data_IF_239217981305
#
_entry.id   IF_239217981305
#
_cell.length_a   1.000
_cell.length_b   1.000
_cell.length_c   1.000
_cell.angle_alpha   90.00
_cell.angle_beta   90.00
_cell.angle_gamma   90.00
#
_symmetry.space_group_name_H-M   'P 1'
#
loop_
_entity.id
_entity.type
_entity.pdbx_description
1 polymer ?
#
# COMPACT_ATOMS: atom_id res chain seq x y z
N UNK A 1 15.56 -3.73 1.95
CA UNK A 1 14.37 -4.98 2.54
C UNK A 1 12.85 -3.96 2.63
N UNK A 2 12.01 -4.81 2.17
CA UNK A 2 10.98 -3.84 3.06
C UNK A 2 9.59 -4.56 3.41
N UNK A 3 8.67 -4.08 3.96
CA UNK A 3 7.79 -4.84 4.73
C UNK A 3 6.08 -4.66 4.35
N UNK A 4 5.84 -5.95 4.11
CA UNK A 4 4.30 -5.55 3.27
C UNK A 4 3.54 -6.18 4.54
N UNK A 5 2.29 -5.28 3.91
CA UNK A 5 1.01 -4.92 4.68
C UNK A 5 -0.37 -5.41 4.20
N UNK A 6 -1.18 -6.45 4.81
CA UNK A 6 -2.49 -7.33 4.52
C UNK A 6 -3.17 -6.68 5.97
N UNK A 7 -4.98 -6.81 5.08
CA UNK A 7 -5.65 -6.77 5.56
C UNK A 7 -6.87 -8.01 5.52
N UNK A 8 -7.31 -8.18 6.56
CA UNK A 8 -8.18 -9.15 6.19
C UNK A 8 -9.60 -9.21 6.90
N UNK A 9 -10.17 -9.34 5.93
CA UNK A 9 -12.14 -9.33 6.41
C UNK A 9 -12.32 -10.89 7.14
N UNK A 10 -13.24 -10.13 8.53
CA UNK A 10 -13.64 -11.28 9.26
C UNK A 10 -13.58 -12.59 8.03
N UNK A 11 -13.81 -13.26 8.97
CA UNK A 11 -13.74 -15.08 8.30
C UNK A 11 -15.55 -15.06 8.31
N UNK A 12 -16.21 -15.70 8.00
CA UNK A 12 -17.88 -15.58 7.59
C UNK A 12 -17.93 -16.84 9.38
N UNK A 13 -18.51 -16.60 9.95
CA UNK A 13 -18.92 -16.90 11.17
C UNK A 13 -19.49 -18.62 11.23
N UNK A 14 -20.46 -18.68 10.04
CA UNK A 14 -20.71 -20.06 9.55
C UNK A 14 -19.69 -21.03 8.93
N UNK A 15 -18.86 -20.82 7.95
CA UNK A 15 -18.05 -21.34 7.02
C UNK A 15 -16.51 -21.02 7.79
N UNK A 16 -15.96 -20.21 8.55
CA UNK A 16 -14.62 -19.82 8.56
C UNK A 16 -14.02 -19.32 7.65
N UNK A 17 -14.62 -19.17 6.60
CA UNK A 17 -13.61 -18.49 5.28
C UNK A 17 -13.91 -16.74 5.38
N UNK A 18 -12.10 -16.39 5.35
CA UNK A 18 -12.20 -14.92 5.00
C UNK A 18 -12.30 -14.76 3.22
N UNK A 19 -12.85 -14.23 2.73
CA UNK A 19 -12.54 -14.11 1.27
C UNK A 19 -11.73 -13.23 0.61
N UNK A 20 -10.58 -13.00 1.91
CA UNK A 20 -9.07 -12.82 0.71
C UNK A 20 -8.45 -11.62 1.85
N UNK A 21 -7.01 -12.22 1.70
CA UNK A 21 -6.03 -11.30 2.16
C UNK A 21 -5.95 -10.33 1.18
N UNK A 22 -6.16 -9.22 1.93
CA UNK A 22 -6.06 -7.46 0.72
C UNK A 22 -4.67 -7.09 1.19
N UNK A 23 -3.64 -6.76 -0.17
CA UNK A 23 -2.35 -6.17 -0.26
C UNK A 23 -2.89 -5.01 0.03
N UNK A 24 -2.25 -4.28 1.26
CA UNK A 24 -2.58 -3.09 1.25
C UNK A 24 -1.13 -2.31 0.90
N UNK A 25 -0.40 -2.49 0.91
CA UNK A 25 1.20 -2.02 0.43
C UNK A 25 2.44 -2.55 0.80
N UNK A 26 3.06 -1.59 0.71
CA UNK A 26 4.65 -2.11 1.15
C UNK A 26 5.63 -0.70 1.65
N UNK A 27 6.07 -0.77 3.15
CA UNK A 27 7.29 0.07 3.15
C UNK A 27 8.54 -0.60 2.77
N UNK A 28 9.12 0.42 2.30
CA UNK A 28 10.77 0.23 1.60
C UNK A 28 11.93 1.17 2.21
N UNK A 29 12.74 0.76 2.72
CA UNK A 29 13.67 1.56 3.43
C UNK A 29 14.09 2.50 2.46
N UNK A 30 14.15 3.77 2.86
CA UNK A 30 14.65 5.06 1.94
C UNK A 30 13.54 5.28 1.13
N UNK A 31 12.56 4.64 1.17
CA UNK A 31 11.53 4.80 -0.07
C UNK A 31 9.87 5.25 0.83
N UNK A 32 8.80 6.43 0.31
CA UNK A 32 7.35 6.66 0.57
C UNK A 32 6.76 5.03 0.47
N UNK A 33 5.90 4.89 1.35
CA UNK A 33 5.30 3.99 1.24
C UNK A 33 4.78 3.68 0.19
N UNK A 34 3.92 2.41 -0.36
CA UNK A 34 3.52 2.00 -1.92
C UNK A 34 2.59 1.62 -1.61
N UNK A 35 1.13 1.46 -1.71
CA UNK A 35 -0.01 1.34 -1.90
C UNK A 35 -0.48 0.36 -3.05
N UNK A 36 -0.65 -0.88 -3.01
CA UNK A 36 -1.82 -2.02 -3.90
C UNK A 36 -2.81 -1.87 -4.22
N UNK A 37 -2.66 -1.49 -5.44
CA UNK A 37 -4.07 -0.99 -6.62
C UNK A 37 -4.74 -2.16 -5.79
N UNK A 38 -6.10 -1.66 -5.54
CA UNK A 38 -7.42 -2.58 -4.83
C UNK A 38 -8.35 -2.33 -5.95
N UNK A 39 -8.58 -2.79 -7.00
CA UNK A 39 -10.15 -2.58 -7.85
C UNK A 39 -10.78 -3.65 -6.88
N UNK A 40 -12.05 -3.10 -6.89
CA UNK A 40 -13.32 -3.99 -7.00
C UNK A 40 -14.02 -4.42 -8.08
N UNK A 41 -14.47 -5.73 -8.46
CA UNK A 41 -15.18 -5.91 -9.59
C UNK A 41 -16.33 -5.59 -10.02
N UNK A 42 -17.10 -4.33 -9.40
CA UNK A 42 -17.86 -3.53 -9.80
C UNK A 42 -17.17 -1.99 -10.09
N UNK A 43 -15.53 -1.97 -10.24
CA UNK A 43 -15.27 -0.33 -10.67
C UNK A 43 -15.03 0.41 -9.50
N UNK A 44 -15.17 0.31 -8.16
CA UNK A 44 -15.49 0.65 -6.99
C UNK A 44 -14.08 0.44 -6.07
N UNK A 45 -13.02 0.76 -6.89
CA UNK A 45 -11.63 0.55 -6.44
C UNK A 45 -11.26 1.35 -5.46
N UNK A 46 -10.19 1.42 -4.25
CA UNK A 46 -9.78 2.40 -3.29
C UNK A 46 -8.48 2.46 -3.76
N UNK A 47 -8.20 4.20 -4.14
CA UNK A 47 -7.54 4.73 -5.39
C UNK A 47 -7.07 6.04 -4.23
N UNK A 48 -7.23 6.47 -3.18
CA UNK A 48 -6.90 7.02 -1.96
C UNK A 48 -5.85 6.56 -0.91
N UNK A 49 -5.64 7.52 -0.09
CA UNK A 49 -4.88 7.20 1.37
C UNK A 49 -6.27 7.17 2.13
N UNK A 50 -6.92 8.27 2.30
CA UNK A 50 -8.76 8.66 2.75
C UNK A 50 -9.34 7.17 2.58
N UNK A 51 -9.78 6.92 1.58
CA UNK A 51 -10.74 5.77 0.90
C UNK A 51 -9.93 4.20 1.83
N UNK A 52 -8.46 4.21 1.77
CA UNK A 52 -7.89 2.82 2.81
C UNK A 52 -8.39 3.37 4.58
N UNK A 53 -8.40 4.41 5.02
CA UNK A 53 -8.34 4.84 6.40
C UNK A 53 -9.59 4.18 6.75
N UNK A 54 -10.80 4.66 5.70
CA UNK A 54 -11.96 4.62 5.62
C UNK A 54 -12.57 2.41 5.90
N UNK A 55 -11.52 2.04 4.48
CA UNK A 55 -11.91 0.76 4.90
C UNK A 55 -11.17 -0.33 5.64
N UNK A 56 -10.05 0.31 5.91
CA UNK A 56 -9.00 -0.46 7.03
C UNK A 56 -9.91 -0.64 8.47
N UNK A 57 -10.78 0.93 8.45
CA UNK A 57 -11.53 1.02 9.93
C UNK A 57 -11.57 -0.21 10.92
N UNK A 58 -12.28 -1.21 10.27
CA UNK A 58 -13.20 -2.45 10.70
C UNK A 58 -12.29 -3.41 9.93
N UNK A 59 -11.01 -3.61 9.82
CA UNK A 59 -10.14 -4.67 9.14
C UNK A 59 -9.16 -5.17 10.03
N UNK A 60 -8.91 -6.50 10.54
CA UNK A 60 -7.71 -7.32 10.87
C UNK A 60 -6.24 -6.64 9.99
N UNK A 61 -5.09 -5.98 10.08
CA UNK A 61 -4.36 -5.92 9.61
C UNK A 61 -3.29 -6.21 10.37
N UNK A 62 -2.17 -6.94 9.10
CA UNK A 62 -1.08 -7.92 9.85
C UNK A 62 0.05 -7.73 8.61
N UNK A 63 1.28 -7.57 9.67
CA UNK A 63 3.01 -7.46 8.56
C UNK A 63 3.11 -9.00 7.96
N UNK A 64 3.53 -9.00 6.99
CA UNK A 64 4.17 -10.00 6.28
C UNK A 64 4.61 -11.11 7.25
N UNK A 65 5.18 -11.07 8.29
CA UNK A 65 5.78 -11.91 9.06
C UNK A 65 4.25 -12.23 10.03
N UNK A 66 3.33 -11.92 9.94
CA UNK A 66 1.62 -12.02 10.53
C UNK A 66 1.56 -11.72 11.62
N UNK A 67 2.73 -10.31 12.07
CA UNK A 67 2.22 -10.00 13.41
C UNK A 67 1.08 -8.55 13.36
N UNK A 68 -0.06 -8.75 14.14
CA UNK A 68 -0.90 -7.81 14.26
C UNK A 68 -0.31 -6.55 14.54
N UNK A 69 -1.14 -5.21 13.53
CA UNK A 69 -0.24 -3.87 13.72
C UNK A 69 -1.65 -3.19 13.45
N UNK A 70 -2.29 -2.33 14.32
CA UNK A 70 -3.19 -1.16 14.59
C UNK A 70 -3.14 -0.29 13.56
N UNK A 71 -4.28 -0.06 13.54
CA UNK A 71 -4.08 0.97 12.06
C UNK A 71 -3.61 2.05 12.27
N UNK A 72 -3.93 2.72 14.07
CA UNK A 72 -2.82 3.76 14.50
C UNK A 72 -1.05 3.62 14.30
N UNK A 73 -0.71 2.15 13.93
CA UNK A 73 0.30 2.16 13.81
C UNK A 73 0.83 2.14 12.11
N UNK A 74 -0.16 1.45 11.82
CA UNK A 74 -0.28 1.81 10.15
C UNK A 74 -0.04 3.07 9.36
N UNK A 75 -1.02 3.76 10.57
CA UNK A 75 -1.23 5.53 9.76
C UNK A 75 0.66 5.81 10.36
N UNK A 76 0.99 5.77 10.96
CA UNK A 76 2.27 6.18 11.60
C UNK A 76 3.45 6.02 10.79
N UNK A 77 3.18 4.51 10.26
CA UNK A 77 4.21 3.87 9.34
C UNK A 77 3.93 4.79 7.98
N UNK A 78 2.96 5.09 7.62
CA UNK A 78 2.79 5.54 6.20
C UNK A 78 3.24 6.83 6.31
N UNK A 79 2.81 7.60 7.57
CA UNK A 79 2.79 9.20 7.85
C UNK A 79 4.35 9.99 7.56
N UNK A 80 4.72 8.79 8.52
CA UNK A 80 6.19 8.91 8.73
C UNK A 80 7.26 9.11 7.24
N UNK A 81 6.89 8.04 6.59
CA UNK A 81 7.33 7.54 5.32
C UNK A 81 7.09 8.45 4.12
N UNK A 82 6.10 9.10 4.36
CA UNK A 82 5.90 10.82 3.59
C UNK A 82 7.07 11.38 3.84
N UNK A 83 7.21 11.68 4.76
CA UNK A 83 8.08 12.87 5.47
C UNK A 83 9.63 12.27 5.03
N UNK A 84 10.39 11.52 5.31
CA UNK A 84 11.61 10.70 5.51
C UNK A 84 11.91 9.80 4.05
N UNK A 85 10.56 9.54 3.05
CA UNK A 85 11.15 8.70 2.10
C UNK A 85 11.35 9.12 0.88
N UNK A 86 11.83 8.76 0.05
CA UNK A 86 12.16 9.25 -1.36
C UNK A 86 11.36 9.00 -2.21
N UNK A 87 10.45 10.02 -3.32
CA UNK A 87 9.46 9.62 -4.01
C UNK A 87 10.33 8.95 -5.21
N UNK A 88 9.89 8.10 -5.96
CA UNK A 88 10.07 7.84 -7.03
C UNK A 88 10.20 8.37 -8.06
N UNK A 89 8.84 9.68 -8.41
CA UNK A 89 8.01 10.20 -8.97
C UNK A 89 9.56 11.56 -8.91
N UNK A 90 10.08 11.49 -7.84
CA UNK A 90 10.86 12.90 -7.76
C UNK A 90 12.70 12.77 -7.55
N UNK A 91 13.03 11.47 -7.49
CA UNK A 91 14.05 10.89 -7.05
C UNK A 91 14.45 10.89 -9.00
N UNK A 92 15.88 11.20 -8.60
CA UNK A 92 17.21 11.40 -9.56
C UNK A 92 17.40 9.76 -9.76
N UNK A 93 18.15 9.75 -11.41
CA UNK A 93 18.43 8.34 -12.00
C UNK A 93 19.66 7.87 -10.76
N UNK A 94 20.22 8.37 -10.13
CA UNK A 94 21.27 8.35 -9.44
C UNK A 94 20.52 7.64 -8.05
N UNK A 95 19.71 7.74 -7.28
CA UNK A 95 18.69 7.70 -6.30
C UNK A 95 18.24 6.38 -6.66
N UNK A 96 18.04 5.76 -7.67
CA UNK A 96 16.92 5.20 -8.31
C UNK A 96 17.49 3.95 -8.98
N UNK A 97 18.68 4.26 -9.75
CA UNK A 97 19.90 2.81 -10.48
C UNK A 97 19.40 2.76 -11.47
N UNK A 98 19.24 1.65 -12.92
CA UNK A 98 19.34 1.97 -14.02
C UNK A 98 18.38 2.32 -15.22
N UNK A 99 17.20 1.89 -14.23
CA UNK A 99 15.40 1.93 -14.42
C UNK A 99 15.58 3.05 -15.25
N UNK A 100 14.96 3.26 -16.72
CA UNK A 100 14.49 4.57 -17.40
C UNK A 100 13.54 5.60 -16.45
N UNK A 101 13.07 6.46 -16.88
CA UNK A 101 12.14 7.53 -16.13
C UNK A 101 10.45 7.06 -16.63
N UNK A 102 10.52 6.82 -17.98
CA UNK A 102 9.36 6.07 -18.47
C UNK A 102 8.75 4.89 -17.95
N UNK A 103 9.55 4.00 -17.65
CA UNK A 103 9.03 2.70 -16.42
C UNK A 103 8.56 2.89 -15.65
N UNK A 104 9.16 4.27 -14.74
CA UNK A 104 8.92 4.38 -13.29
C UNK A 104 7.24 5.29 -13.21
N UNK A 105 7.42 6.03 -14.10
CA UNK A 105 6.03 6.70 -14.63
C UNK A 105 4.26 6.24 -14.61
N UNK A 106 4.62 5.24 -15.48
CA UNK A 106 3.75 4.39 -16.19
C UNK A 106 3.08 3.54 -15.58
N UNK A 107 3.62 2.91 -13.81
CA UNK A 107 2.82 1.97 -12.45
C UNK A 107 2.84 2.55 -11.64
N UNK A 108 3.62 3.66 -11.17
CA UNK A 108 2.65 4.63 -10.31
C UNK A 108 2.07 5.91 -9.89
N UNK A 109 0.88 6.42 -9.52
CA UNK A 109 0.47 7.91 -9.61
C UNK A 109 0.70 8.02 -8.03
N UNK A 110 0.02 9.44 -7.33
CA UNK A 110 -0.47 9.85 -6.47
C UNK A 110 -1.76 10.52 -6.40
N UNK A 111 -1.81 10.29 -4.91
CA UNK A 111 -3.47 11.22 -5.03
C UNK A 111 -3.18 12.10 -4.54
N UNK A 112 -4.45 13.36 -4.45
CA UNK A 112 -4.61 14.47 -3.98
C UNK A 112 -3.90 14.63 -2.98
N UNK A 113 -3.63 13.66 -1.90
CA UNK A 113 -2.59 14.46 -0.83
C UNK A 113 -0.79 13.34 -0.67
N UNK A 114 -0.84 13.28 -1.84
CA UNK A 114 0.70 13.39 -2.12
C UNK A 114 1.00 11.55 -2.20
N UNK A 115 -0.04 10.82 -1.81
CA UNK A 115 0.19 9.32 -1.52
C UNK A 115 0.54 8.61 -2.75
N UNK A 116 1.83 7.49 -2.24
CA UNK A 116 2.23 6.92 -3.67
C UNK A 116 1.32 5.70 -4.29
N UNK A 117 0.88 5.19 -5.14
CA UNK A 117 0.21 4.40 -5.56
C UNK A 117 0.64 3.30 -6.19
N UNK A 118 0.77 2.17 -6.82
CA UNK A 118 0.99 1.68 -8.00
C UNK A 118 -0.12 1.15 -8.79
N UNK A 119 -0.64 1.05 -10.32
CA UNK A 119 -1.38 0.65 -10.87
C UNK A 119 -1.10 -0.79 -11.59
N UNK A 120 -0.41 -1.51 -10.94
CA UNK A 120 -0.28 -2.78 -11.76
C UNK A 120 -0.30 -3.63 -10.29
N UNK A 121 -1.26 -4.96 -10.32
CA UNK A 121 -1.16 -5.95 -9.36
C UNK A 121 -0.12 -6.38 -9.27
N UNK A 122 1.17 -6.60 -10.38
CA UNK A 122 2.22 -7.36 -10.53
C UNK A 122 3.32 -7.25 -9.39
N UNK A 123 3.23 -6.13 -8.17
CA UNK A 123 3.87 -6.03 -6.83
C UNK A 123 3.45 -7.18 -6.23
N UNK A 124 4.08 -8.44 -6.12
CA UNK A 124 4.07 -9.36 -4.56
C UNK A 124 4.94 -10.14 -4.69
#
# INVERSE_FOLDING_TARGET
MGTNYYAFSDPCSHCGRSDGRVHIGKSSIGWQFLFAPLDRANGEGIYSWKAWKLYLADKRIVNEYGDAVSLAELVDIVENKQTSGLCALTATRDQYGPYSESERRQHEYKDDDDYRFCTTADFT
#
